data_IF_313643916397
#
_entry.id   IF_313643916397
#
_cell.length_a   1.000
_cell.length_b   1.000
_cell.length_c   1.000
_cell.angle_alpha   90.00
_cell.angle_beta   90.00
_cell.angle_gamma   90.00
#
_symmetry.space_group_name_H-M   'P 1'
#
loop_
_entity.id
_entity.type
_entity.pdbx_description
1 polymer ?
#
# COMPACT_ATOMS: atom_id res chain seq x y z
N UNK A 1 21.64 -12.97 17.07
CA UNK A 1 20.54 -12.84 16.24
C UNK A 1 20.40 -11.26 15.71
N UNK A 2 20.80 -11.38 14.47
CA UNK A 2 20.24 -10.07 14.00
C UNK A 2 18.45 -10.40 13.75
N UNK A 3 17.87 -9.88 14.06
CA UNK A 3 16.76 -9.10 13.60
C UNK A 3 16.85 -8.55 12.48
N UNK A 4 16.09 -8.64 11.00
CA UNK A 4 16.54 -8.04 10.14
C UNK A 4 15.42 -6.64 10.51
N UNK A 5 15.82 -5.42 10.24
CA UNK A 5 15.25 -4.51 10.38
C UNK A 5 13.97 -4.04 9.44
N UNK A 6 12.92 -5.09 8.86
CA UNK A 6 11.98 -4.95 7.92
C UNK A 6 10.46 -5.16 8.45
N UNK A 7 10.73 -4.26 9.30
CA UNK A 7 8.84 -4.24 9.76
C UNK A 7 8.46 -3.01 9.06
N UNK A 8 8.31 -3.17 7.32
CA UNK A 8 7.50 -2.36 6.77
C UNK A 8 6.00 -2.14 7.42
N UNK A 9 6.04 -0.49 7.57
CA UNK A 9 4.98 -0.09 8.80
C UNK A 9 3.63 -1.12 8.53
N UNK A 10 2.81 -1.25 7.34
CA UNK A 10 1.94 -2.28 7.83
C UNK A 10 1.89 -3.31 8.03
N UNK A 11 3.18 -3.99 8.12
CA UNK A 11 3.55 -5.83 8.04
C UNK A 11 3.29 -6.08 9.69
N UNK A 12 2.89 -6.89 10.13
CA UNK A 12 2.53 -7.48 11.45
C UNK A 12 3.08 -8.72 11.24
N UNK A 13 3.43 -8.83 13.00
CA UNK A 13 3.37 -10.54 12.86
C UNK A 13 2.51 -11.36 12.93
N UNK A 14 1.99 -12.43 12.38
CA UNK A 14 0.79 -13.17 12.04
C UNK A 14 -0.31 -13.12 13.57
N UNK A 15 0.04 -13.75 14.79
CA UNK A 15 0.10 -13.84 16.40
C UNK A 15 -0.32 -12.58 16.73
N UNK A 16 -0.14 -11.31 16.01
CA UNK A 16 -0.74 -9.81 16.62
C UNK A 16 -1.97 -9.80 15.93
N UNK A 17 -2.15 -10.27 14.88
CA UNK A 17 -3.40 -9.95 13.72
C UNK A 17 -4.62 -10.61 14.42
N UNK A 18 -5.34 -10.15 14.31
CA UNK A 18 -7.04 -10.63 14.94
C UNK A 18 -7.17 -12.09 14.24
N UNK A 19 -7.38 -13.27 14.79
CA UNK A 19 -8.28 -14.09 14.28
C UNK A 19 -8.87 -14.27 13.02
N UNK A 20 -9.66 -13.54 12.72
CA UNK A 20 -10.25 -13.00 11.73
C UNK A 20 -10.21 -11.38 10.94
N UNK A 21 -9.79 -11.19 10.22
CA UNK A 21 -9.68 -9.71 9.85
C UNK A 21 -10.95 -9.27 9.56
N UNK A 22 -10.88 -7.74 9.68
CA UNK A 22 -12.63 -7.40 9.51
C UNK A 22 -13.21 -7.00 7.97
N UNK A 23 -14.18 -7.71 7.57
CA UNK A 23 -14.67 -7.81 6.46
C UNK A 23 -14.48 -6.97 5.43
N UNK A 24 -14.00 -5.55 5.52
CA UNK A 24 -13.43 -4.68 4.70
C UNK A 24 -12.10 -4.73 4.83
N UNK A 25 -11.23 -5.41 5.51
CA UNK A 25 -10.03 -5.49 5.49
C UNK A 25 -9.17 -6.68 4.54
N UNK A 26 -8.41 -6.45 3.35
CA UNK A 26 -7.82 -7.20 2.79
C UNK A 26 -6.59 -7.45 3.98
N UNK A 27 -6.27 -8.98 3.99
CA UNK A 27 -5.35 -9.95 4.74
C UNK A 27 -4.69 -10.32 3.73
N UNK A 28 -3.14 -9.86 3.85
CA UNK A 28 -2.22 -11.37 3.27
C UNK A 28 -1.65 -11.54 4.00
N UNK A 29 -1.45 -13.03 4.03
CA UNK A 29 -0.78 -13.91 4.88
C UNK A 29 0.19 -14.60 4.05
N UNK A 30 1.73 -14.42 4.50
CA UNK A 30 3.10 -15.06 4.28
C UNK A 30 3.80 -15.19 4.87
N UNK A 31 5.03 -16.49 4.60
CA UNK A 31 5.73 -16.85 5.59
C UNK A 31 7.49 -16.24 5.33
N UNK A 32 7.92 -15.97 6.22
CA UNK A 32 9.31 -15.72 5.86
C UNK A 32 10.15 -16.15 6.77
N UNK A 33 11.27 -16.78 6.99
CA UNK A 33 12.91 -17.19 7.58
C UNK A 33 12.05 -17.95 8.73
N UNK A 34 11.25 -18.52 8.27
CA UNK A 34 9.96 -19.72 9.39
C UNK A 34 8.83 -19.05 10.38
N UNK A 35 8.46 -17.16 10.12
CA UNK A 35 8.14 -17.00 10.65
C UNK A 35 6.56 -16.55 9.26
N UNK A 36 5.41 -16.71 10.31
CA UNK A 36 4.56 -15.93 9.75
C UNK A 36 3.82 -14.60 10.13
N UNK A 37 3.73 -13.97 8.84
CA UNK A 37 3.73 -12.42 8.53
C UNK A 37 2.20 -12.31 7.96
N UNK A 38 1.44 -11.46 8.42
CA UNK A 38 0.50 -10.43 7.75
C UNK A 38 0.71 -8.99 7.26
N UNK A 39 0.31 -9.05 6.27
CA UNK A 39 0.05 -7.50 5.55
C UNK A 39 -1.43 -7.04 5.44
N UNK A 40 -2.27 -6.00 5.70
CA UNK A 40 -3.30 -5.80 6.03
C UNK A 40 -3.58 -4.42 5.57
N UNK A 41 -4.68 -4.53 4.69
CA UNK A 41 -5.40 -3.04 3.96
C UNK A 41 -6.34 -3.22 3.93
N UNK A 42 -7.47 -1.96 4.11
CA UNK A 42 -8.97 -1.86 4.17
C UNK A 42 -8.91 -1.80 2.55
N UNK A 43 -10.15 -2.21 2.40
CA UNK A 43 -10.73 -2.48 1.02
C UNK A 43 -10.99 -0.98 -0.10
N UNK A 44 -11.17 -0.52 0.56
CA UNK A 44 -11.55 1.41 0.01
C UNK A 44 -10.19 2.21 0.39
N UNK A 45 -9.17 2.83 0.05
CA UNK A 45 -8.17 4.26 0.83
C UNK A 45 -9.29 5.23 1.57
N UNK A 46 -8.45 5.68 2.50
CA UNK A 46 -9.09 6.97 3.22
C UNK A 46 -9.59 8.10 2.26
N UNK A 47 -10.57 8.83 2.39
CA UNK A 47 -10.46 10.01 1.37
C UNK A 47 -9.47 10.98 2.11
N UNK A 48 -9.10 11.75 0.85
CA UNK A 48 -8.00 12.66 1.28
C UNK A 48 -6.82 12.18 1.08
N UNK A 49 -6.02 11.09 0.66
CA UNK A 49 -5.39 10.38 0.96
C UNK A 49 -3.61 11.13 0.17
N UNK A 50 -2.77 11.47 1.15
CA UNK A 50 -1.83 12.02 0.13
C UNK A 50 -0.64 11.07 -0.51
N UNK A 51 -0.05 11.42 -1.02
CA UNK A 51 0.94 10.73 -2.25
C UNK A 51 2.25 10.33 -0.90
N UNK A 52 2.71 11.13 -0.23
CA UNK A 52 3.54 10.96 0.52
C UNK A 52 4.29 9.62 1.23
N UNK A 53 3.25 8.34 1.20
CA UNK A 53 3.65 6.98 1.54
C UNK A 53 3.00 6.06 0.28
N UNK A 54 2.80 6.81 -1.16
CA UNK A 54 2.94 5.40 -2.32
C UNK A 54 4.15 4.70 -2.66
N UNK A 55 5.61 5.29 -2.43
CA UNK A 55 6.65 4.47 -2.30
C UNK A 55 7.11 3.54 -1.43
N UNK A 56 6.19 3.47 -0.19
CA UNK A 56 6.45 3.00 1.19
C UNK A 56 5.51 1.87 0.76
N UNK A 57 3.73 2.11 0.23
CA UNK A 57 2.70 1.24 0.04
C UNK A 57 3.33 -0.34 -1.09
N UNK A 58 4.20 0.76 -2.35
CA UNK A 58 4.83 0.00 -3.36
C UNK A 58 5.73 -0.93 -2.54
N UNK A 59 6.54 -0.42 -1.96
CA UNK A 59 7.41 -1.48 -1.39
C UNK A 59 6.88 -2.57 -0.28
N UNK A 60 6.08 -2.43 0.48
CA UNK A 60 5.61 -3.48 1.66
C UNK A 60 4.78 -4.01 0.25
N UNK A 61 3.34 -3.83 -0.33
CA UNK A 61 3.09 -4.66 -1.49
C UNK A 61 4.11 -5.49 -1.91
N UNK A 62 4.65 -5.00 -2.70
CA UNK A 62 6.04 -6.38 -3.52
C UNK A 62 6.38 -7.28 -2.50
N UNK A 63 7.06 -7.10 -1.36
CA UNK A 63 7.65 -7.44 -0.64
C UNK A 63 6.95 -8.84 -0.35
N UNK A 64 5.64 -8.23 0.35
CA UNK A 64 4.54 -9.16 1.05
C UNK A 64 4.30 -10.48 -0.12
N UNK A 65 4.41 -9.91 -1.12
CA UNK A 65 3.54 -10.93 -2.76
C UNK A 65 5.13 -11.33 -2.72
N UNK A 66 6.36 -11.18 -2.74
CA UNK A 66 7.49 -11.88 -3.39
C UNK A 66 7.43 -13.13 -2.03
N UNK A 67 7.50 -12.52 -1.18
CA UNK A 67 7.63 -13.78 0.54
C UNK A 67 6.64 -14.44 0.62
N UNK A 68 5.23 -14.82 -0.20
CA UNK A 68 4.04 -15.32 -0.12
C UNK A 68 4.34 -16.74 -1.24
N UNK A 69 4.69 -18.17 -0.33
CA UNK A 69 5.32 -18.74 -1.25
C UNK A 69 3.84 -19.86 -1.53
N UNK A 70 3.88 -19.58 -2.86
CA UNK A 70 2.26 -20.22 -3.33
C UNK A 70 3.30 -21.22 -4.31
N UNK A 71 2.44 -22.22 -4.74
CA UNK A 71 2.39 -23.17 -6.00
C UNK A 71 1.92 -23.30 -7.11
N UNK A 72 1.79 -21.28 -7.19
CA UNK A 72 1.02 -20.89 -8.53
C UNK A 72 2.29 -19.86 -9.12
N UNK A 73 2.03 -19.36 -10.10
CA UNK A 73 2.88 -18.10 -11.06
C UNK A 73 1.87 -17.31 -10.48
N UNK A 74 0.58 -17.51 -10.40
CA UNK A 74 -0.17 -15.95 -10.03
C UNK A 74 0.39 -15.49 -8.68
N UNK A 75 0.27 -13.92 -9.25
CA UNK A 75 1.11 -13.36 -7.90
C UNK A 75 -0.15 -12.95 -6.96
N UNK A 76 -1.67 -13.33 -7.12
CA UNK A 76 -2.72 -12.91 -6.51
C UNK A 76 -3.92 -14.52 -6.31
N UNK A 77 -4.37 -14.41 -5.31
CA UNK A 77 -4.84 -15.72 -4.90
C UNK A 77 -6.47 -15.84 -5.52
N UNK A 78 -7.17 -14.35 -5.31
CA UNK A 78 -8.17 -14.32 -5.63
C UNK A 78 -8.32 -13.16 -6.34
N UNK A 79 -9.52 -12.64 -7.10
CA UNK A 79 -10.02 -11.79 -7.59
C UNK A 79 -10.00 -10.39 -6.45
N UNK A 80 -10.59 -10.00 -5.15
CA UNK A 80 -10.80 -9.46 -4.56
C UNK A 80 -9.49 -8.68 -4.04
N UNK A 81 -8.27 -9.38 -3.99
CA UNK A 81 -6.98 -9.33 -3.64
C UNK A 81 -6.65 -7.96 -4.46
N UNK A 82 -6.51 -8.63 -6.14
CA UNK A 82 -6.62 -7.91 -7.45
C UNK A 82 -7.27 -6.19 -7.37
N UNK A 83 -8.74 -6.32 -7.08
CA UNK A 83 -9.71 -5.40 -7.09
C UNK A 83 -9.45 -4.28 -5.58
N UNK A 84 -8.61 -4.97 -4.24
CA UNK A 84 -8.44 -3.72 -3.61
C UNK A 84 -6.74 -2.94 -4.32
N UNK A 85 -5.91 -3.73 -4.37
CA UNK A 85 -4.80 -2.97 -5.03
C UNK A 85 -4.88 -1.97 -5.90
N UNK A 86 -5.68 -2.26 -6.53
CA UNK A 86 -5.85 -1.53 -7.61
C UNK A 86 -6.25 -0.19 -7.46
N UNK A 87 -7.55 -0.59 -6.78
CA UNK A 87 -8.03 0.77 -5.89
C UNK A 87 -7.13 1.60 -5.52
N UNK A 88 -6.23 1.48 -4.32
CA UNK A 88 -5.54 1.66 -4.06
C UNK A 88 -4.18 2.91 -4.68
N UNK A 89 -3.88 1.98 -6.13
CA UNK A 89 -2.78 2.68 -6.43
C UNK A 89 -3.14 3.56 -7.62
N UNK A 90 -4.69 3.47 -7.80
CA UNK A 90 -5.48 4.69 -8.59
C UNK A 90 -5.88 5.76 -7.25
N UNK A 91 -6.06 5.72 -6.41
CA UNK A 91 -6.59 6.68 -4.89
C UNK A 91 -4.78 7.24 -5.00
N UNK A 92 -3.80 6.36 -5.21
CA UNK A 92 -2.25 7.27 -4.92
C UNK A 92 -1.68 7.96 -6.03
N UNK A 93 -2.44 8.00 -7.29
CA UNK A 93 -1.83 8.55 -8.96
C UNK A 93 -2.86 10.01 -8.64
N UNK A 94 -4.20 9.39 -8.53
CA UNK A 94 -5.13 10.94 -8.34
C UNK A 94 -4.13 11.82 -6.73
N UNK A 95 -4.01 11.53 -5.95
CA UNK A 95 -3.66 11.99 -5.30
C UNK A 95 -1.96 13.13 -5.63
N UNK A 96 -1.28 11.85 -6.17
CA UNK A 96 -0.11 12.91 -7.09
C UNK A 96 -0.57 14.04 -8.04
N UNK A 97 -1.37 13.80 -9.26
CA UNK A 97 -1.70 14.66 -9.89
C UNK A 97 -2.51 16.07 -9.10
N UNK A 98 -3.16 15.60 -7.86
CA UNK A 98 -3.49 16.74 -7.39
C UNK A 98 -3.02 17.40 -6.66
N UNK A 99 -1.68 16.86 -6.25
CA UNK A 99 -0.27 17.65 -5.09
C UNK A 99 0.31 18.48 -6.01
N UNK A 100 0.48 17.51 -7.66
CA UNK A 100 1.24 18.32 -8.77
C UNK A 100 0.76 19.68 -9.67
N UNK A 101 -0.63 19.11 -9.53
CA UNK A 101 -1.84 20.89 -10.09
C UNK A 101 -1.31 21.42 -8.81
N UNK A 102 -1.69 21.48 -7.77
CA UNK A 102 -1.54 22.22 -6.24
C UNK A 102 -0.01 22.89 -6.60
N UNK A 103 0.98 22.28 -6.52
CA UNK A 103 2.35 22.51 -6.10
C UNK A 103 2.65 23.85 -8.20
N UNK A 104 1.56 23.63 -8.90
CA UNK A 104 2.05 24.37 -9.99
C UNK A 104 1.32 25.94 -10.36
N UNK A 105 0.41 25.43 -9.24
CA UNK A 105 -0.51 26.42 -9.19
C UNK A 105 0.15 27.60 -7.63
N UNK A 106 0.75 27.03 -7.00
CA UNK A 106 1.32 27.93 -6.04
C UNK A 106 3.04 28.51 -6.96
N UNK A 107 3.48 27.46 -7.67
CA UNK A 107 4.34 28.07 -8.32
C UNK A 107 4.05 29.71 -9.48
N UNK A 108 2.88 29.45 -9.93
CA UNK A 108 2.40 30.20 -10.64
C UNK A 108 2.63 31.77 -10.13
N UNK A 109 1.61 31.64 -9.14
CA UNK A 109 1.30 32.77 -7.72
C UNK A 109 2.42 33.28 -7.37
N UNK A 110 4.20 32.59 -6.86
CA UNK A 110 4.70 33.16 -6.80
C UNK A 110 5.93 33.60 -7.92
N UNK A 111 5.70 33.21 -9.16
CA UNK A 111 6.38 33.72 -10.35
C UNK A 111 5.88 35.01 -10.25
N UNK A 112 4.75 35.76 -9.69
CA UNK A 112 4.08 37.19 -10.04
C UNK A 112 3.28 36.43 -11.41
N UNK A 113 2.86 35.57 -12.06
CA UNK A 113 2.17 35.19 -13.10
C UNK A 113 0.97 35.50 -12.49
N UNK A 114 0.20 36.20 -13.40
CA UNK A 114 -1.61 36.76 -13.90
C UNK A 114 -1.38 35.33 -14.65
N UNK A 115 -2.12 34.71 -13.98
CA UNK A 115 -3.34 33.45 -15.27
C UNK A 115 -4.09 34.25 -16.04
N UNK A 116 -3.59 34.57 -17.34
CA UNK A 116 -4.09 35.18 -18.65
C UNK A 116 -5.21 33.55 -18.93
#
# INVERSE_FOLDING_TARGET
>A
MQISMTTLQSMQSLDLCAADPADHVLRVCFTEAGQNWCYELPDTPPGGLSSMRLSQFLQEFEYAMNKRQQPSSSFYIDLRERKVHVTWLNAHAEALEREARMSRLFASRISGGQAA
#
